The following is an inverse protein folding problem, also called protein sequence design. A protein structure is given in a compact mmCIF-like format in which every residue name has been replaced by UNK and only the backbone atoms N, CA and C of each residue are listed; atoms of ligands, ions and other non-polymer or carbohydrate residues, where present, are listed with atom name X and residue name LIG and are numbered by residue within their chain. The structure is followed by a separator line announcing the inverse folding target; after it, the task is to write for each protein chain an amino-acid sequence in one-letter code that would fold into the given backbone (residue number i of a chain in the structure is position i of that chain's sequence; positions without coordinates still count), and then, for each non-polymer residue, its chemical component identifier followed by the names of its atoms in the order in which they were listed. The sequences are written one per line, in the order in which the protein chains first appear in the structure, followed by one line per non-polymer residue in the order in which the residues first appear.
data_IF_475457123533
#
_entry.id   IF_475457123533
#
_cell.length_a   1.000
_cell.length_b   1.000
_cell.length_c   1.000
_cell.angle_alpha   90.00
_cell.angle_beta   90.00
_cell.angle_gamma   90.00
#
_symmetry.space_group_name_H-M   'P 1'
#
loop_
_entity.id
_entity.type
_entity.pdbx_description
1 polymer ?
#
# COMPACT_ATOMS: atom_id res chain seq x y z
N UNK A 1 7.28 -22.80 1.33
CA UNK A 1 6.40 -22.28 1.04
C UNK A 1 6.25 -21.51 -0.48
N UNK A 2 4.88 -21.31 -0.70
CA UNK A 2 4.36 -20.68 -1.95
C UNK A 2 4.60 -19.12 -1.52
N UNK A 3 5.15 -18.93 -2.97
CA UNK A 3 4.91 -16.95 -3.05
C UNK A 3 3.72 -16.60 -3.11
N UNK A 4 3.10 -15.60 -2.33
CA UNK A 4 1.87 -15.07 -2.73
C UNK A 4 1.56 -14.08 -3.49
N UNK A 5 0.73 -13.95 -4.29
CA UNK A 5 0.66 -12.94 -5.83
C UNK A 5 1.51 -11.45 -4.74
N UNK A 6 1.40 -10.82 -3.99
CA UNK A 6 1.69 -10.01 -3.31
C UNK A 6 3.12 -9.73 -3.37
N UNK A 7 3.66 -10.94 -3.19
CA UNK A 7 5.40 -10.66 -2.41
C UNK A 7 6.02 -10.96 -3.71
N UNK A 8 5.48 -11.84 -4.89
CA UNK A 8 5.94 -11.87 -6.39
C UNK A 8 6.08 -10.24 -6.89
N UNK A 9 4.99 -10.13 -6.61
CA UNK A 9 4.77 -8.17 -7.33
C UNK A 9 5.77 -7.35 -6.92
N UNK A 10 5.46 -7.69 -5.47
CA UNK A 10 6.67 -6.12 -4.63
C UNK A 10 8.06 -6.90 -4.94
N UNK A 11 8.46 -7.46 -5.45
CA UNK A 11 9.89 -8.52 -5.65
C UNK A 11 10.21 -7.92 -6.91
N UNK A 12 9.39 -7.67 -7.85
CA UNK A 12 9.51 -7.37 -9.29
C UNK A 12 9.84 -5.68 -9.15
N UNK A 13 8.17 -4.81 -8.30
CA UNK A 13 8.94 -3.57 -8.11
C UNK A 13 10.53 -2.89 -7.36
N UNK A 14 10.52 -3.75 -6.38
CA UNK A 14 11.83 -3.42 -5.92
C UNK A 14 13.16 -3.80 -6.16
N UNK A 15 13.14 -4.79 -7.06
CA UNK A 15 14.21 -4.86 -8.48
C UNK A 15 14.22 -4.08 -9.50
N UNK A 16 13.40 -3.25 -10.07
CA UNK A 16 12.86 -2.15 -10.42
C UNK A 16 13.28 -0.39 -10.14
N UNK A 17 13.42 -0.79 -8.82
CA UNK A 17 13.57 0.48 -7.79
C UNK A 17 13.95 0.26 -6.32
N UNK A 18 15.43 -0.25 -6.66
CA UNK A 18 15.93 -0.94 -5.52
C UNK A 18 16.28 0.42 -4.32
N UNK A 19 16.20 1.45 -4.71
CA UNK A 19 16.21 2.43 -3.42
C UNK A 19 15.11 2.77 -2.63
N UNK A 20 15.40 2.17 -1.50
CA UNK A 20 13.94 3.08 -0.40
C UNK A 20 13.87 4.69 -0.62
N UNK A 21 14.57 5.24 -0.80
CA UNK A 21 14.87 6.90 -1.12
C UNK A 21 13.86 7.33 -1.65
N UNK A 22 13.63 6.53 -3.13
CA UNK A 22 12.84 7.01 -4.15
C UNK A 22 11.35 6.86 -3.79
N UNK A 23 11.06 5.96 -2.80
CA UNK A 23 9.76 5.06 -3.44
C UNK A 23 9.05 5.90 -1.83
N UNK A 24 7.76 6.45 -2.38
CA UNK A 24 6.67 7.34 -1.94
C UNK A 24 5.58 6.06 -1.30
N UNK A 25 4.89 5.72 -0.33
CA UNK A 25 3.53 5.27 -0.15
C UNK A 25 2.83 5.82 -0.19
N UNK A 26 1.13 5.92 -0.67
CA UNK A 26 0.52 7.05 -0.34
C UNK A 26 -0.58 5.86 0.12
N UNK A 27 -1.00 5.90 1.13
CA UNK A 27 -1.76 4.49 2.23
C UNK A 27 -2.96 5.65 2.53
N UNK A 28 -4.26 4.91 1.33
CA UNK A 28 -5.17 6.07 1.80
C UNK A 28 -6.50 5.29 2.65
N UNK A 29 -7.04 6.28 2.89
CA UNK A 29 -8.25 5.55 3.82
C UNK A 29 -8.47 6.66 4.93
N UNK A 30 -9.43 6.02 6.08
CA UNK A 30 -9.31 6.31 7.38
C UNK A 30 -9.63 5.40 8.56
N UNK A 31 -9.30 6.10 9.53
CA UNK A 31 -9.34 4.95 11.00
C UNK A 31 -10.74 5.06 11.30
N UNK A 32 -12.23 5.96 10.63
CA UNK A 32 -13.08 5.46 11.13
C UNK A 32 -14.37 4.61 10.70
N UNK A 33 -13.02 4.11 9.49
CA UNK A 33 -14.53 2.94 9.00
C UNK A 33 -13.37 2.27 8.95
N UNK A 34 -13.34 0.65 9.75
CA UNK A 34 -12.41 -0.29 9.33
C UNK A 34 -12.10 -0.72 8.71
N UNK A 35 -12.45 -1.10 7.16
CA UNK A 35 -12.75 -1.45 6.53
C UNK A 35 -11.30 -0.57 5.42
N UNK A 36 -11.58 0.95 5.64
CA UNK A 36 -11.16 1.67 4.96
C UNK A 36 -9.86 2.11 5.98
N UNK A 37 -9.79 0.87 7.20
CA UNK A 37 -8.49 1.71 8.27
C UNK A 37 -7.36 0.63 7.64
N UNK A 38 -7.29 0.10 6.27
CA UNK A 38 -6.56 -1.06 6.05
C UNK A 38 -5.21 0.18 5.25
N UNK A 39 -5.52 0.96 4.47
CA UNK A 39 -4.42 1.85 4.35
C UNK A 39 -3.79 2.48 5.28
N UNK A 40 -4.35 3.42 5.68
CA UNK A 40 -3.59 3.91 7.12
C UNK A 40 -2.79 3.04 8.26
N UNK A 41 -3.48 1.80 8.12
CA UNK A 41 -2.42 0.97 9.51
C UNK A 41 -1.21 0.43 8.80
N UNK A 42 -1.42 0.14 7.37
CA UNK A 42 -0.16 -0.27 6.77
C UNK A 42 0.97 1.11 6.80
N UNK A 43 0.30 2.20 6.37
CA UNK A 43 0.90 3.37 6.47
C UNK A 43 2.19 3.35 7.75
N UNK A 44 1.23 3.32 8.70
CA UNK A 44 2.06 3.56 10.36
C UNK A 44 2.90 2.29 10.20
N UNK A 45 2.45 0.76 10.04
CA UNK A 45 3.25 -0.03 10.13
C UNK A 45 4.75 0.30 9.48
N UNK A 46 4.78 0.95 8.33
CA UNK A 46 6.13 1.05 7.57
C UNK A 46 6.60 2.38 8.07
N UNK A 47 5.79 3.08 8.32
CA UNK A 47 6.43 4.43 9.10
C UNK A 47 7.53 3.90 10.70
N UNK A 48 7.06 2.92 10.76
CA UNK A 48 7.85 2.41 11.90
C UNK A 48 8.57 1.59 11.75
N UNK A 49 8.83 1.35 10.73
CA UNK A 49 9.56 -0.07 9.74
C UNK A 49 10.89 0.92 9.54
N UNK A 50 10.98 2.20 9.59
CA UNK A 50 11.35 3.09 9.22
C UNK A 50 11.60 3.64 7.74
N UNK A 51 10.45 3.62 7.01
CA UNK A 51 9.74 3.91 5.40
C UNK A 51 10.00 5.50 5.64
N UNK A 52 10.38 6.59 5.08
CA UNK A 52 10.80 7.90 5.29
C UNK A 52 9.60 8.50 4.55
N UNK A 53 9.30 7.74 3.69
CA UNK A 53 7.88 9.02 2.71
C UNK A 53 6.86 8.31 2.78
N UNK A 54 6.37 7.94 3.63
CA UNK A 54 4.38 7.82 3.96
C UNK A 54 3.88 8.55 4.12
N UNK A 55 2.69 8.66 3.08
CA UNK A 55 1.62 9.68 3.02
C UNK A 55 -0.07 8.36 3.99
N UNK A 56 -0.35 9.28 4.66
CA UNK A 56 -1.64 8.44 4.94
C UNK A 56 -1.45 6.92 6.17
N UNK A 57 -1.13 7.52 7.65
CA UNK A 57 -1.36 6.87 8.41
C UNK A 57 -2.88 6.76 9.54
N UNK A 58 -2.46 5.93 10.64
CA UNK A 58 -3.34 6.10 11.65
C UNK A 58 -3.58 7.46 12.47
N UNK A 59 -2.70 7.90 12.36
CA UNK A 59 -2.51 9.70 13.21
C UNK A 59 -2.71 10.74 12.40
N UNK A 60 -2.48 10.31 11.03
CA UNK A 60 -2.87 11.12 9.85
C UNK A 60 -3.45 10.62 8.63
N UNK A 61 -4.17 10.28 8.88
CA UNK A 61 -5.28 9.59 7.40
C UNK A 61 -4.95 10.62 6.19
N UNK A 62 -4.68 9.79 4.73
CA UNK A 62 -5.05 10.13 3.76
C UNK A 62 -6.71 9.47 3.19
N UNK A 63 -7.60 10.45 3.52
CA UNK A 63 -8.46 9.94 2.74
C UNK A 63 -8.92 10.87 1.80
N UNK A 64 -10.31 9.93 0.60
CA UNK A 64 -10.77 10.94 -0.03
C UNK A 64 -10.95 12.61 -0.51
N UNK A 65 -10.33 13.43 0.75
CA UNK A 65 -11.14 14.84 0.75
C UNK A 65 -9.54 15.17 0.84
N UNK A 66 -8.61 14.55 1.31
CA UNK A 66 -7.07 15.08 1.55
C UNK A 66 -6.36 14.01 0.32
N UNK A 67 -6.12 13.64 -0.45
CA UNK A 67 -5.29 12.56 -1.13
C UNK A 67 -4.74 13.68 -2.11
N UNK A 68 -5.83 14.47 -3.18
CA UNK A 68 -5.76 15.14 -4.32
C UNK A 68 -4.57 16.40 -3.58
N UNK A 69 -4.34 16.38 -2.64
CA UNK A 69 -3.89 17.88 -1.96
C UNK A 69 -2.53 17.09 -1.41
N UNK A 70 -2.72 15.90 -1.35
CA UNK A 70 -1.10 15.24 -0.10
C UNK A 70 -0.10 15.17 -1.53
N UNK A 71 -0.70 14.46 -2.94
CA UNK A 71 -0.15 13.76 -3.82
C UNK A 71 0.74 15.09 -4.67
N UNK A 72 -0.07 16.11 -4.81
CA UNK A 72 0.73 17.20 -5.09
C UNK A 72 2.03 18.09 -4.58
N UNK A 73 2.61 17.57 -3.75
CA UNK A 73 3.73 17.88 -2.82
C UNK A 73 4.46 16.41 -3.19
N UNK A 74 4.27 15.48 -3.68
CA UNK A 74 5.51 14.34 -4.12
C UNK A 74 6.13 14.95 -5.39
N UNK A 75 7.42 14.42 -4.88
CA UNK A 75 8.34 14.81 -6.14
C UNK A 75 8.31 13.93 -6.91
N UNK A 76 8.57 14.69 -8.72
CA UNK A 76 7.96 14.36 -10.16
C UNK A 76 8.97 13.09 -10.43
N UNK A 77 10.03 12.67 -9.53
CA UNK A 77 11.13 11.69 -9.80
C UNK A 77 10.98 10.56 -8.76
N UNK A 78 9.48 10.65 -7.97
CA UNK A 78 9.38 9.66 -6.74
C UNK A 78 8.82 8.47 -7.73
N UNK A 79 9.09 7.23 -7.49
CA UNK A 79 8.17 5.99 -7.52
C UNK A 79 7.13 5.95 -6.25
N UNK A 80 5.72 6.24 -6.83
CA UNK A 80 4.63 6.23 -6.05
C UNK A 80 3.84 4.64 -5.75
N UNK A 81 3.78 4.18 -5.15
CA UNK A 81 3.27 3.20 -4.41
C UNK A 81 1.82 2.87 -3.81
N UNK A 82 0.17 3.39 -4.18
CA UNK A 82 -0.80 3.48 -3.88
C UNK A 82 -1.18 2.51 -3.33
N UNK A 83 -1.69 2.46 -2.18
CA UNK A 83 -2.22 1.31 -0.98
C UNK A 83 -3.82 1.75 -0.80
N UNK A 84 -4.78 0.99 -0.81
CA UNK A 84 -6.16 1.21 -0.53
C UNK A 84 -6.88 -0.29 -0.01
N UNK A 85 -7.99 0.04 0.37
CA UNK A 85 -9.08 -0.74 0.67
C UNK A 85 -10.00 -1.34 -0.66
N UNK A 86 -10.51 -2.46 -0.74
CA UNK A 86 -11.60 -2.50 -1.85
C UNK A 86 -12.52 -3.47 -1.21
N UNK A 87 -13.65 -3.09 -2.18
CA UNK A 87 -14.66 -4.62 -1.75
C UNK A 87 -14.83 -5.49 -3.48
N UNK A 88 -15.09 -7.16 -2.95
CA UNK A 88 -14.75 -7.74 -4.47
C UNK A 88 -15.71 -8.78 -3.91
N UNK A 89 -15.53 -9.66 -4.45
CA UNK A 89 -16.25 -11.08 -4.79
C UNK A 89 -15.99 -11.77 -3.24
N UNK A 90 -17.32 -12.41 -2.98
CA UNK A 90 -16.72 -13.23 -1.66
C UNK A 90 -15.46 -13.94 -1.04
N UNK A 91 -15.23 -14.44 -2.72
CA UNK A 91 -14.28 -15.33 -2.92
C UNK A 91 -12.69 -14.59 -2.64
N UNK A 92 -12.92 -13.76 -2.87
CA UNK A 92 -11.82 -12.70 -3.18
C UNK A 92 -11.47 -11.86 -1.69
N UNK A 93 -12.70 -11.75 -0.86
CA UNK A 93 -11.85 -11.33 0.64
C UNK A 93 -10.42 -11.69 1.55
N UNK A 94 -9.82 -11.25 1.63
CA UNK A 94 -8.23 -11.24 2.48
C UNK A 94 -7.51 -11.45 1.24
N UNK A 95 -7.63 -11.28 -0.03
CA UNK A 95 -6.61 -11.14 -1.16
C UNK A 95 -6.46 -9.48 -1.73
N UNK A 96 -5.60 -9.90 -2.29
CA UNK A 96 -4.67 -8.53 -2.80
C UNK A 96 -5.04 -8.58 -4.02
N UNK A 97 -5.07 -7.08 -4.93
CA UNK A 97 -5.34 -6.80 -6.18
C UNK A 97 -4.19 -6.30 -6.40
N UNK A 98 -3.11 -6.50 -7.26
CA UNK A 98 -1.51 -5.58 -7.38
C UNK A 98 -1.77 -5.42 -8.86
N UNK A 99 -1.39 -3.76 -9.24
CA UNK A 99 -0.87 -3.49 -10.89
C UNK A 99 -0.04 -2.70 -10.58
N UNK A 100 0.45 -2.89 -11.74
CA UNK A 100 1.54 -1.94 -13.19
C UNK A 100 0.58 -0.66 -13.45
N UNK A 101 -0.07 0.01 -11.98
CA UNK A 101 -0.36 0.94 -12.51
C UNK A 101 -0.97 1.58 -11.63
N UNK A 102 -1.62 3.21 -11.65
CA UNK A 102 -2.31 3.94 -10.42
C UNK A 102 -3.68 3.19 -10.47
N UNK A 103 -4.22 3.52 -8.99
CA UNK A 103 -5.72 3.40 -8.89
C UNK A 103 -6.49 4.49 -8.40
N UNK A 104 -7.48 3.65 -8.79
CA UNK A 104 -8.58 5.24 -8.96
C UNK A 104 -9.08 5.09 -6.94
N UNK A 105 -9.29 5.88 -6.44
CA UNK A 105 -9.33 6.09 -5.30
C UNK A 105 -11.16 6.60 -4.83
N UNK A 106 -11.55 5.85 -4.01
CA UNK A 106 -13.37 6.67 -3.43
C UNK A 106 -14.26 5.82 -4.65
N UNK A 107 -13.74 4.84 -5.47
CA UNK A 107 -14.72 4.17 -6.09
C UNK A 107 -15.43 3.66 -5.47
N UNK A 108 -15.37 2.79 -4.05
CA UNK A 108 -16.71 2.58 -3.23
C UNK A 108 -17.80 3.69 -2.91
N UNK A 109 -17.09 4.90 -2.50
CA UNK A 109 -18.10 5.77 -2.32
C UNK A 109 -18.66 6.78 -3.31
N UNK A 110 -18.62 6.54 -4.66
CA UNK A 110 -18.79 6.96 -6.17
C UNK A 110 -18.59 8.31 -5.55
N UNK A 111 -16.84 8.71 -5.66
CA UNK A 111 -16.02 9.34 -5.89
C UNK A 111 -15.24 9.44 -7.58
N UNK A 112 -14.91 10.36 -8.08
CA UNK A 112 -13.95 9.84 -9.18
C UNK A 112 -13.09 11.17 -8.65
N UNK A 113 -12.30 10.46 -7.89
CA UNK A 113 -10.45 11.25 -7.34
C UNK A 113 -10.06 10.64 -8.73
N UNK A 114 -8.57 11.49 -8.78
CA UNK A 114 -7.44 11.56 -9.54
C UNK A 114 -6.94 9.79 -9.46
N UNK A 115 -6.30 9.44 -10.81
CA UNK A 115 -5.95 8.56 -10.81
C UNK A 115 -4.39 8.42 -9.59
N UNK A 116 -3.94 7.32 -8.63
CA UNK A 116 -2.48 8.02 -7.61
C UNK A 116 -1.73 6.59 -8.28
N UNK A 117 -0.42 6.85 -8.31
CA UNK A 117 0.45 5.65 -8.09
C UNK A 117 1.04 5.18 -9.79
N UNK A 118 2.13 5.09 -9.38
CA UNK A 118 3.17 4.04 -10.77
C UNK A 118 2.82 2.93 -10.55
N UNK A 119 2.43 2.18 -8.70
CA UNK A 119 2.07 1.15 -8.50
C UNK A 119 0.60 0.59 -7.87
N UNK A 120 -0.10 -0.13 -7.60
CA UNK A 120 -1.16 0.03 -6.83
C UNK A 120 -0.73 -1.38 -6.11
N UNK A 121 -1.62 -1.31 -4.84
CA UNK A 121 -2.40 -2.63 -4.11
C UNK A 121 -3.72 -2.26 -3.41
N UNK A 122 -4.39 -2.45 -3.49
CA UNK A 122 -6.09 -2.95 -2.78
C UNK A 122 -6.03 -4.32 -2.60
N UNK A 123 -6.15 -4.27 -0.96
CA UNK A 123 -7.12 -4.97 -0.33
C UNK A 123 -8.06 -5.25 -0.05
N UNK A 124 -8.62 -6.57 -0.68
CA UNK A 124 -10.14 -7.08 -0.94
C UNK A 124 -10.48 -7.16 0.88
N UNK A 125 -10.83 -6.02 1.61
CA UNK A 125 -11.23 -5.88 3.12
C UNK A 125 -12.31 -6.60 3.37
N UNK A 126 -13.90 -6.83 2.28
CA UNK A 126 -15.40 -7.70 2.54
C UNK A 126 -15.42 -7.70 1.13
N UNK A 127 -16.83 -8.08 1.19
CA UNK A 127 -17.71 -8.22 0.19
C UNK A 127 -18.22 -7.29 -0.75
N UNK A 128 -19.04 -7.13 -1.74
CA UNK A 128 -19.63 -6.39 -2.47
C UNK A 128 -20.94 -6.55 -1.70
N UNK A 129 -21.75 -5.20 -1.55
CA UNK A 129 -22.99 -5.33 -1.06
C UNK A 129 -23.75 -4.28 -1.73
N UNK A 130 -25.22 -4.22 -1.37
CA UNK A 130 -25.75 -2.90 -1.67
C UNK A 130 -25.64 -1.22 -1.16
N UNK A 131 -24.69 -1.75 -0.01
CA UNK A 131 -24.40 -0.85 0.91
C UNK A 131 -22.72 -0.37 0.73
N UNK A 132 -22.19 0.02 -0.10
CA UNK A 132 -20.43 -0.35 -0.12
C UNK A 132 -19.85 0.40 1.03
N UNK A 133 -20.34 1.50 1.90
CA UNK A 133 -20.17 2.42 3.07
C UNK A 133 -20.05 1.14 4.11
N UNK A 134 -21.74 0.47 4.22
CA UNK A 134 -21.68 -0.15 5.28
C UNK A 134 -20.88 -1.25 5.16
N UNK A 135 -20.42 -2.26 4.04
CA UNK A 135 -19.66 -2.58 4.05
C UNK A 135 -18.40 -2.84 4.57
N UNK A 136 -17.76 -1.71 4.21
CA UNK A 136 -16.16 -1.04 5.03
C UNK A 136 -16.48 -0.89 5.96
N UNK A 137 -17.55 -0.34 7.05
CA UNK A 137 -17.39 -0.09 8.32
C UNK A 137 -17.68 -1.21 9.06
N UNK A 138 -18.51 -2.41 8.40
CA UNK A 138 -18.49 -3.66 9.32
C UNK A 138 -17.59 -4.84 9.12
N UNK A 139 -16.56 -4.57 8.13
CA UNK A 139 -15.12 -5.20 7.83
C UNK A 139 -14.90 -5.95 9.48
N UNK A 140 -14.16 -6.91 9.17
CA UNK A 140 -13.22 -7.28 10.52
C UNK A 140 -12.56 -7.12 10.64
N UNK A 141 -12.11 -6.25 11.82
CA UNK A 141 -10.62 -5.88 12.24
C UNK A 141 -9.58 -6.72 12.63
N UNK A 142 -9.23 -7.99 12.71
CA UNK A 142 -8.87 -9.07 12.80
C UNK A 142 -8.41 -9.32 11.47
N UNK A 143 -9.68 -9.10 10.37
CA UNK A 143 -8.87 -9.12 9.10
C UNK A 143 -8.02 -8.07 8.71
N UNK A 144 -8.42 -7.30 8.61
CA UNK A 144 -7.61 -5.68 8.44
C UNK A 144 -6.03 -5.87 8.63
N UNK A 145 -6.26 -6.32 9.81
CA UNK A 145 -4.89 -6.24 10.61
C UNK A 145 -4.31 -7.56 10.01
N UNK A 146 -4.41 -8.22 9.87
CA UNK A 146 -3.87 -9.21 9.10
C UNK A 146 -3.21 -8.96 7.62
N UNK A 147 -4.17 -8.55 6.84
CA UNK A 147 -3.76 -7.90 6.25
C UNK A 147 -2.78 -6.66 5.69
N UNK A 148 -2.70 -5.77 6.50
CA UNK A 148 -1.90 -4.90 6.70
C UNK A 148 -0.65 -5.20 7.13
N UNK A 149 -0.36 -6.08 8.49
CA UNK A 149 1.00 -6.66 9.15
C UNK A 149 1.12 -7.92 7.40
N UNK A 150 0.60 -8.21 6.93
CA UNK A 150 1.22 -9.04 5.55
C UNK A 150 1.74 -8.12 4.55
N UNK A 151 1.17 -7.01 4.19
CA UNK A 151 1.42 -5.99 3.22
C UNK A 151 2.48 -5.74 3.45
N UNK A 152 2.86 -4.91 4.84
CA UNK A 152 4.10 -4.21 5.48
C UNK A 152 5.04 -5.22 5.48
N UNK A 153 4.85 -6.28 5.93
CA UNK A 153 5.91 -7.56 6.07
C UNK A 153 6.49 -7.95 4.55
N UNK A 154 5.69 -7.92 3.48
CA UNK A 154 6.09 -8.26 2.19
C UNK A 154 6.62 -6.90 1.42
N UNK A 155 6.24 -5.96 1.69
CA UNK A 155 7.25 -4.39 1.29
C UNK A 155 8.55 -4.61 1.91
N UNK A 156 8.65 -4.86 3.24
CA UNK A 156 10.10 -5.11 3.79
C UNK A 156 10.52 -6.12 3.26
N UNK A 157 10.30 -7.00 3.24
CA UNK A 157 10.81 -8.14 2.64
C UNK A 157 11.65 -8.15 1.15
N UNK A 158 11.03 -7.20 -0.06
CA UNK A 158 11.21 -7.14 -1.31
C UNK A 158 12.07 -6.03 -0.90
N UNK A 159 12.18 -5.30 -0.13
CA UNK A 159 13.72 -4.41 -0.52
C UNK A 159 14.51 -4.33 0.88
N UNK A 160 14.75 -5.44 2.09
CA UNK A 160 15.89 -6.11 2.38
C UNK A 160 16.80 -6.89 1.61
N UNK A 161 16.25 -7.80 0.64
CA UNK A 161 16.90 -8.84 -0.43
C UNK A 161 17.85 -7.14 -1.64
N UNK A 162 17.71 -6.56 -1.56
CA UNK A 162 18.40 -5.29 -2.31
C UNK A 162 19.54 -4.49 -1.15
N UNK A 163 19.48 -4.61 -0.02
CA UNK A 163 19.98 -3.94 0.69
C UNK A 163 21.74 -4.72 0.63
N UNK A 164 21.68 -6.16 0.35
CA UNK A 164 23.20 -6.54 0.70
C UNK A 164 23.99 -6.31 -0.58
N UNK A 165 23.31 -6.07 -1.24
CA UNK A 165 24.54 -5.98 -2.21
C UNK A 165 25.36 -4.92 -2.76
N UNK A 166 24.39 -3.61 -2.54
CA UNK A 166 25.17 -2.00 -1.93
C UNK A 166 25.84 -2.11 -0.67
N UNK A 167 26.30 -3.00 0.24
CA UNK A 167 27.15 -3.17 1.41
C UNK A 167 28.22 -4.09 0.72
N UNK A 168 28.11 -5.11 -0.26
CA UNK A 168 29.06 -5.55 -0.54
C UNK A 168 30.05 -5.39 -1.81
N UNK A 169 29.63 -4.16 -2.28
CA UNK A 169 30.61 -3.18 -3.55
C UNK A 169 31.62 -2.42 -2.76
N UNK A 170 31.35 -2.12 -1.36
CA UNK A 170 31.75 -1.38 -0.57
C UNK A 170 32.80 -2.00 -0.21
N UNK A 171 33.67 -3.43 -0.11
CA UNK A 171 34.40 -3.86 0.26
C UNK A 171 35.27 -4.63 -0.80
N UNK A 172 35.25 -4.13 -2.29
CA UNK A 172 35.57 -4.48 -3.56
C UNK A 172 36.87 -3.21 -3.69
N UNK A 173 37.99 -3.47 -3.07
CA UNK A 173 39.11 -2.50 -3.24
C UNK A 173 39.60 -3.17 -4.48
N UNK A 174 39.96 -1.94 -5.87
CA UNK A 174 40.22 -2.67 -6.88
C UNK A 174 41.66 -2.89 -6.56
N UNK A 175 41.68 -3.83 -6.80
CA UNK A 175 43.30 -4.61 -7.19
C UNK A 175 44.20 -3.76 -7.98
#
# INVERSE_FOLDING_TARGET
MERTNLELFLESVAAAHPKRSGIVFVCIGTDRSTGDSFGPIVGTMLQEQGWAEVIGTLEKPCDAHSVEHAVKGIKEDAVVIAIDACLGSPKSVGHFLVSDGPLQPGKAIGRRLPEIGHYSIAGVVNANGPKAYWMLQTTSLHLVMGMAKETAGAINKAWSQHKDISALQKYCLPI
#
